data_IF_343585793262
#
_entry.id   IF_343585793262
#
_cell.length_a   1.000
_cell.length_b   1.000
_cell.length_c   1.000
_cell.angle_alpha   90.00
_cell.angle_beta   90.00
_cell.angle_gamma   90.00
#
_symmetry.space_group_name_H-M   'P 1'
#
loop_
_entity.id
_entity.type
_entity.pdbx_description
1 polymer ?
#
# COMPACT_ATOMS: atom_id res chain seq x y z
N UNK A 1 -16.99 -0.37 -23.08
CA UNK A 1 -17.20 -0.42 -24.44
C UNK A 1 -18.56 -0.67 -25.84
N UNK A 2 -18.64 0.56 -26.39
CA UNK A 2 -18.98 1.33 -27.36
C UNK A 2 -19.93 -0.03 -27.64
N UNK A 3 -19.68 -1.45 -28.04
CA UNK A 3 -19.78 -2.13 -28.98
C UNK A 3 -20.92 -3.37 -28.10
N UNK A 4 -21.00 -2.87 -26.33
CA UNK A 4 -21.54 -4.09 -25.62
C UNK A 4 -22.30 -3.69 -25.02
N UNK A 5 -22.42 -2.18 -24.69
CA UNK A 5 -22.92 -1.11 -23.98
C UNK A 5 -22.58 -1.66 -22.31
N UNK A 6 -21.68 -1.92 -22.30
CA UNK A 6 -20.60 -2.13 -20.87
C UNK A 6 -20.03 -1.00 -20.35
N UNK A 7 -20.44 -0.28 -19.53
CA UNK A 7 -19.69 0.68 -18.44
C UNK A 7 -19.12 0.09 -17.92
N UNK A 8 -17.40 0.46 -18.18
CA UNK A 8 -16.27 0.44 -16.98
C UNK A 8 -15.65 1.08 -16.62
N UNK A 9 -16.29 1.04 -14.96
CA UNK A 9 -15.20 1.79 -13.79
C UNK A 9 -13.96 1.12 -13.37
N UNK A 10 -13.27 2.28 -13.29
CA UNK A 10 -11.42 2.15 -13.01
C UNK A 10 -11.40 2.53 -11.40
N UNK A 11 -11.10 1.30 -10.65
CA UNK A 11 -10.78 1.41 -9.25
C UNK A 11 -9.34 1.55 -8.82
N UNK A 12 -8.94 2.81 -8.34
CA UNK A 12 -7.29 3.09 -8.77
C UNK A 12 -6.79 2.92 -7.08
N UNK A 13 -7.71 2.44 -6.33
CA UNK A 13 -7.42 1.29 -5.07
C UNK A 13 -7.07 0.10 -5.42
N UNK A 14 -5.91 -0.80 -4.71
CA UNK A 14 -6.31 -2.07 -4.93
C UNK A 14 -6.92 -2.38 -3.23
N UNK A 15 -7.37 -3.67 -3.39
CA UNK A 15 -8.44 -4.34 -2.27
C UNK A 15 -7.56 -5.41 -1.30
N UNK A 16 -7.62 -5.18 -0.29
CA UNK A 16 -6.43 -6.03 0.88
C UNK A 16 -7.80 -6.19 1.73
N UNK A 17 -9.50 -6.31 1.53
CA UNK A 17 -9.84 -6.34 2.45
C UNK A 17 -11.12 -5.92 2.77
N UNK A 18 -10.37 -4.00 2.63
CA UNK A 18 -11.06 -3.29 3.41
C UNK A 18 -12.26 -2.75 2.66
N UNK A 19 -12.23 -3.45 1.12
CA UNK A 19 -13.81 -3.14 0.90
C UNK A 19 -13.56 -2.00 -0.01
N UNK A 20 -12.44 -1.38 -0.61
CA UNK A 20 -11.91 -0.76 -1.46
C UNK A 20 -12.68 -0.48 -2.95
N UNK A 21 -12.77 -1.76 -3.38
CA UNK A 21 -12.96 -2.57 -4.89
C UNK A 21 -14.04 -2.25 -5.11
N UNK A 22 -15.31 -2.03 -4.19
CA UNK A 22 -17.04 -1.71 -4.55
C UNK A 22 -16.92 -0.01 -3.59
N UNK A 23 -16.33 0.45 -2.40
CA UNK A 23 -16.68 1.84 -1.75
C UNK A 23 -16.47 2.60 -2.80
N UNK A 24 -15.14 2.65 -3.72
CA UNK A 24 -14.37 3.68 -4.54
C UNK A 24 -14.97 3.88 -5.77
N UNK A 25 -15.33 3.13 -6.56
CA UNK A 25 -15.94 3.04 -7.53
C UNK A 25 -17.78 3.00 -7.26
N UNK A 26 -18.21 3.33 -6.09
CA UNK A 26 -19.61 3.63 -5.49
C UNK A 26 -19.76 5.64 -5.39
N UNK A 27 -18.43 5.81 -5.51
CA UNK A 27 -18.66 7.65 -5.42
C UNK A 27 -18.98 8.04 -6.80
N UNK A 28 -17.77 7.24 -8.09
CA UNK A 28 -18.24 8.00 -9.33
C UNK A 28 -19.89 7.33 -9.89
N UNK A 29 -20.05 5.70 -9.53
CA UNK A 29 -21.30 5.10 -9.81
C UNK A 29 -22.84 6.31 -9.53
N UNK A 30 -22.61 6.67 -8.08
CA UNK A 30 -23.81 7.65 -7.64
C UNK A 30 -23.66 8.79 -8.80
N UNK A 31 -22.79 9.47 -9.37
CA UNK A 31 -23.00 10.86 -9.81
C UNK A 31 -23.18 10.26 -11.30
N UNK A 32 -23.05 9.30 -11.73
CA UNK A 32 -23.05 8.72 -13.28
C UNK A 32 -24.66 7.77 -13.72
N UNK A 33 -25.35 7.86 -11.72
CA UNK A 33 -26.79 7.25 -11.96
C UNK A 33 -26.36 5.94 -12.61
N UNK A 34 -25.70 5.09 -12.31
CA UNK A 34 -25.44 3.81 -12.42
C UNK A 34 -24.95 2.79 -11.61
N UNK A 35 -25.88 1.54 -11.54
CA UNK A 35 -25.72 0.37 -10.57
C UNK A 35 -24.44 -0.15 -10.57
N UNK A 36 -24.15 -0.27 -9.57
CA UNK A 36 -22.76 -1.07 -9.85
C UNK A 36 -22.98 -2.91 -10.43
N UNK A 37 -23.81 -3.19 -10.03
CA UNK A 37 -24.07 -4.43 -10.74
C UNK A 37 -23.77 -4.53 -12.18
N UNK A 38 -24.47 -3.20 -13.04
CA UNK A 38 -24.64 -3.57 -14.19
C UNK A 38 -22.94 -2.47 -14.67
N UNK A 39 -22.32 -2.44 -14.28
CA UNK A 39 -20.84 -1.95 -14.60
C UNK A 39 -19.88 -3.33 -14.32
N UNK A 40 -18.95 -3.32 -15.62
CA UNK A 40 -17.53 -3.69 -14.70
C UNK A 40 -16.53 -2.93 -14.16
N UNK A 41 -16.23 -3.69 -12.91
CA UNK A 41 -15.38 -3.20 -12.27
C UNK A 41 -13.95 -3.57 -12.85
N UNK A 42 -12.68 -2.54 -12.74
CA UNK A 42 -11.18 -3.10 -13.23
C UNK A 42 -10.74 -2.54 -11.94
N UNK A 43 -9.58 -2.70 -11.86
CA UNK A 43 -7.92 -2.35 -11.07
C UNK A 43 -7.41 -1.79 -11.85
N UNK A 44 -6.85 -0.38 -11.40
CA UNK A 44 -5.77 0.19 -12.20
C UNK A 44 -4.28 -0.57 -12.02
N UNK A 45 -3.68 -0.09 -13.07
CA UNK A 45 -2.47 -0.20 -14.02
C UNK A 45 -0.88 0.03 -13.10
N UNK A 46 -1.19 1.18 -12.42
CA UNK A 46 -0.01 1.88 -11.93
C UNK A 46 0.48 3.12 -12.71
N UNK A 47 -0.77 3.04 -14.00
CA UNK A 47 -0.26 4.66 -14.60
C UNK A 47 -0.96 5.64 -14.50
N UNK A 48 -0.30 6.88 -14.63
CA UNK A 48 0.10 8.38 -14.06
C UNK A 48 -1.62 9.00 -14.36
N UNK A 49 -2.47 8.29 -15.15
CA UNK A 49 -3.84 9.08 -15.47
C UNK A 49 -4.98 8.88 -14.63
N UNK A 50 -4.27 7.77 -13.53
CA UNK A 50 -5.25 7.50 -12.61
C UNK A 50 -4.56 7.95 -10.96
N UNK A 51 -3.92 9.13 -11.29
CA UNK A 51 -3.57 9.34 -10.38
C UNK A 51 -2.59 8.96 -9.20
N UNK A 52 -2.96 9.27 -7.84
CA UNK A 52 -2.50 8.64 -6.67
C UNK A 52 -3.07 6.72 -6.32
N UNK A 53 -2.61 5.48 -6.56
CA UNK A 53 -3.30 4.41 -6.82
C UNK A 53 -2.85 3.72 -4.87
N UNK A 54 -1.57 4.34 -4.23
CA UNK A 54 -1.29 3.33 -3.39
C UNK A 54 -2.87 3.73 -2.53
N UNK A 55 -2.98 2.29 -1.82
CA UNK A 55 -4.05 2.28 -0.72
C UNK A 55 -3.49 2.16 0.45
N UNK A 56 -3.36 3.69 1.22
CA UNK A 56 -2.90 3.75 2.60
C UNK A 56 -3.62 4.75 3.34
N UNK A 57 -3.10 5.19 4.50
CA UNK A 57 -3.02 6.47 5.30
C UNK A 57 -4.77 6.47 5.81
N UNK A 58 -5.46 6.01 5.11
CA UNK A 58 -7.21 6.00 5.14
C UNK A 58 -7.55 6.78 4.11
N UNK A 59 -6.69 7.11 2.79
CA UNK A 59 -6.96 7.96 2.21
C UNK A 59 -8.06 7.42 1.03
N UNK A 60 -8.53 6.33 0.94
CA UNK A 60 -8.82 5.70 -0.12
C UNK A 60 -10.62 6.24 -0.95
N UNK A 61 -11.11 6.33 0.32
CA UNK A 61 -12.47 6.97 -0.14
C UNK A 61 -12.30 8.72 0.25
N UNK A 62 -11.48 9.19 1.28
CA UNK A 62 -11.38 10.85 1.73
C UNK A 62 -10.82 11.78 0.55
N UNK A 63 -9.65 10.95 -0.24
CA UNK A 63 -9.39 11.90 -1.12
C UNK A 63 -9.79 11.83 -2.75
N UNK A 64 -10.26 10.63 -2.65
CA UNK A 64 -11.32 9.92 -4.05
C UNK A 64 -12.80 10.68 -3.58
N UNK A 65 -13.24 11.27 -2.91
CA UNK A 65 -14.88 11.82 -2.77
C UNK A 65 -14.84 12.70 -3.33
N UNK A 66 -14.09 13.98 -3.40
CA UNK A 66 -14.92 14.79 -4.46
C UNK A 66 -14.38 14.61 -6.21
N UNK A 67 -13.13 14.37 -6.10
CA UNK A 67 -12.80 14.04 -7.91
C UNK A 67 -13.38 13.16 -8.64
N UNK A 68 -13.71 11.66 -8.15
CA UNK A 68 -14.56 11.15 -8.64
C UNK A 68 -15.95 11.48 -8.51
N UNK A 69 -16.75 11.75 -7.77
CA UNK A 69 -17.66 12.57 -7.77
C UNK A 69 -18.18 13.63 -9.08
N UNK A 70 -16.47 14.40 -9.10
CA UNK A 70 -17.04 15.53 -10.19
C UNK A 70 -16.39 14.67 -11.32
N UNK A 71 -15.98 13.60 -11.84
CA UNK A 71 -15.60 13.08 -12.61
C UNK A 71 -16.95 12.27 -13.28
N UNK A 72 -17.81 11.74 -12.56
CA UNK A 72 -19.30 10.82 -12.26
C UNK A 72 -19.93 12.00 -13.18
N UNK A 73 -20.40 13.32 -12.05
CA UNK A 73 -21.24 14.48 -12.38
C UNK A 73 -21.28 15.03 -14.00
N UNK A 74 -19.50 14.96 -14.31
CA UNK A 74 -19.44 15.77 -15.63
C UNK A 74 -19.49 14.55 -17.11
N UNK A 75 -19.39 13.17 -16.60
CA UNK A 75 -20.00 12.28 -17.59
C UNK A 75 -21.41 12.52 -17.95
N UNK A 76 -22.32 12.21 -16.55
CA UNK A 76 -23.45 12.72 -16.59
C UNK A 76 -23.79 14.40 -17.03
N UNK A 77 -23.17 15.36 -17.00
CA UNK A 77 -23.91 16.13 -18.02
C UNK A 77 -23.74 15.97 -19.58
N UNK A 78 -22.42 16.11 -20.04
CA UNK A 78 -21.61 15.73 -21.16
C UNK A 78 -22.89 14.59 -22.06
N UNK A 79 -23.26 13.47 -21.51
CA UNK A 79 -24.55 12.82 -22.05
C UNK A 79 -25.30 12.85 -22.05
N UNK A 80 -26.29 13.70 -20.99
CA UNK A 80 -27.63 14.54 -21.21
C UNK A 80 -27.34 15.42 -21.97
N UNK A 81 -26.50 16.52 -22.07
CA UNK A 81 -26.28 17.74 -22.77
C UNK A 81 -26.08 16.79 -24.51
N UNK A 82 -25.88 16.01 -24.91
CA UNK A 82 -25.91 15.02 -26.22
C UNK A 82 -26.81 14.48 -26.44
N UNK A 83 -27.88 13.87 -25.57
CA UNK A 83 -29.12 13.59 -25.52
C UNK A 83 -30.30 14.40 -25.67
N UNK A 84 -30.02 15.96 -25.30
CA UNK A 84 -30.69 16.66 -25.71
C UNK A 84 -30.45 17.69 -26.86
N UNK A 85 -29.18 17.68 -27.37
CA UNK A 85 -28.97 18.23 -28.49
C UNK A 85 -29.49 17.33 -29.87
N UNK A 86 -29.87 15.84 -29.50
CA UNK A 86 -30.09 14.95 -30.77
C UNK A 86 -31.81 14.77 -30.82
N UNK A 87 -32.26 15.12 -29.34
CA UNK A 87 -33.73 15.77 -29.58
C UNK A 87 -34.12 16.76 -29.85
N UNK A 88 -33.13 17.92 -29.99
CA UNK A 88 -33.69 19.35 -29.89
C UNK A 88 -34.44 19.72 -28.87
N UNK A 89 -33.98 19.62 -27.79
CA UNK A 89 -34.87 20.32 -26.24
C UNK A 89 -33.74 20.62 -25.70
N UNK A 90 -34.23 21.52 -24.86
CA UNK A 90 -33.22 22.55 -23.60
C UNK A 90 -32.84 20.87 -22.37
N UNK A 91 -31.42 21.08 -22.04
CA UNK A 91 -31.27 19.49 -21.04
C UNK A 91 -31.89 19.86 -19.95
N UNK A 92 -32.70 20.28 -19.16
CA UNK A 92 -33.67 20.79 -18.16
C UNK A 92 -34.52 19.55 -18.58
N UNK A 93 -34.98 19.18 -19.83
CA UNK A 93 -36.09 18.45 -19.87
C UNK A 93 -35.51 16.77 -20.17
N UNK A 94 -33.98 16.54 -20.02
CA UNK A 94 -33.35 15.53 -19.70
C UNK A 94 -33.04 15.43 -18.26
N UNK A 95 -33.09 13.69 -18.22
CA UNK A 95 -32.44 13.48 -16.92
C UNK A 95 -31.83 12.32 -16.67
N UNK A 96 -30.71 11.57 -16.38
CA UNK A 96 -29.78 10.68 -16.36
C UNK A 96 -30.69 9.30 -15.36
N UNK A 97 -30.82 8.06 -15.70
CA UNK A 97 -31.23 7.39 -14.64
C UNK A 97 -30.87 5.36 -15.37
N UNK A 98 -30.43 5.00 -14.26
CA UNK A 98 -29.72 3.79 -14.73
C UNK A 98 -29.22 3.43 -15.77
N UNK A 99 -28.20 4.02 -16.22
CA UNK A 99 -27.25 4.28 -17.29
C UNK A 99 -27.90 4.61 -18.90
N UNK A 100 -29.14 5.54 -18.39
CA UNK A 100 -29.85 5.87 -19.83
C UNK A 100 -30.18 7.44 -19.25
N UNK A 101 -30.40 8.51 -20.74
CA UNK A 101 -30.57 9.56 -19.98
C UNK A 101 -32.39 10.00 -21.04
N UNK A 102 -33.28 9.70 -20.55
CA UNK A 102 -34.62 9.70 -20.36
C UNK A 102 -35.20 11.31 -20.94
N UNK A 103 -36.06 11.43 -21.97
CA UNK A 103 -36.72 12.92 -22.06
C UNK A 103 -37.99 12.26 -20.84
N UNK A 104 -38.11 13.95 -20.50
CA UNK A 104 -39.10 13.97 -19.51
C UNK A 104 -40.78 13.81 -20.10
N UNK A 105 -41.19 13.25 -19.53
CA UNK A 105 -42.92 12.76 -19.90
C UNK A 105 -43.10 12.19 -21.45
N UNK A 106 -42.04 11.35 -21.61
CA UNK A 106 -41.77 10.21 -23.04
C UNK A 106 -41.02 9.15 -22.52
N UNK A 107 -41.29 7.97 -23.63
CA UNK A 107 -41.02 6.64 -23.12
C UNK A 107 -39.50 6.70 -23.97
N UNK A 108 -39.32 8.07 -24.12
CA UNK A 108 -38.65 8.21 -25.32
C UNK A 108 -36.51 8.02 -24.10
N UNK A 109 -35.95 7.50 -24.28
CA UNK A 109 -34.12 6.97 -23.84
C UNK A 109 -33.52 6.94 -24.53
N UNK A 110 -31.94 7.46 -24.05
CA UNK A 110 -30.62 6.72 -25.26
C UNK A 110 -29.85 6.18 -23.81
N UNK A 111 -29.05 5.45 -24.16
CA UNK A 111 -28.12 4.38 -23.42
C UNK A 111 -26.90 5.07 -23.63
N UNK A 112 -25.96 5.29 -22.20
CA UNK A 112 -24.68 5.89 -22.39
C UNK A 112 -23.99 5.68 -23.73
N UNK A 113 -23.80 4.02 -23.77
CA UNK A 113 -23.37 3.79 -25.05
C UNK A 113 -23.67 4.23 -26.42
N UNK A 114 -24.99 4.40 -27.11
CA UNK A 114 -25.44 5.34 -28.23
C UNK A 114 -25.28 6.67 -27.71
N UNK A 115 -24.44 7.21 -26.97
CA UNK A 115 -24.14 8.58 -26.84
C UNK A 115 -22.38 8.74 -26.32
N UNK A 116 -22.29 8.26 -26.62
CA UNK A 116 -20.94 7.97 -25.81
C UNK A 116 -19.89 9.15 -26.69
N UNK A 117 -19.53 8.56 -28.01
CA UNK A 117 -18.94 9.17 -28.94
C UNK A 117 -19.11 10.63 -29.39
N UNK A 118 -20.75 11.12 -29.30
CA UNK A 118 -20.41 12.45 -29.22
C UNK A 118 -20.43 13.15 -27.99
N UNK A 119 -20.40 12.71 -26.65
CA UNK A 119 -20.68 13.39 -25.72
C UNK A 119 -19.35 13.21 -25.11
N UNK A 120 -18.07 12.46 -25.65
CA UNK A 120 -16.46 12.59 -25.92
C UNK A 120 -16.16 13.81 -26.68
N UNK A 121 -16.81 14.57 -27.32
CA UNK A 121 -15.83 15.79 -28.38
C UNK A 121 -16.84 16.54 -28.02
N UNK A 122 -17.85 16.76 -26.47
CA UNK A 122 -18.14 18.12 -25.36
C UNK A 122 -16.53 18.59 -24.39
N UNK A 123 -16.85 19.84 -24.27
CA UNK A 123 -15.72 20.27 -23.72
C UNK A 123 -16.22 19.47 -22.03
N UNK A 124 -14.91 18.70 -21.51
CA UNK A 124 -15.36 18.69 -20.04
C UNK A 124 -15.96 19.98 -18.71
N UNK A 125 -16.81 20.11 -18.26
CA UNK A 125 -17.68 20.95 -17.24
C UNK A 125 -16.75 21.05 -16.08
N UNK A 126 -15.96 22.32 -15.38
CA UNK A 126 -15.08 22.59 -14.98
C UNK A 126 -15.59 22.33 -13.30
N UNK A 127 -16.88 22.65 -13.03
CA UNK A 127 -17.67 22.50 -12.01
C UNK A 127 -18.65 21.95 -12.31
N UNK A 128 -18.45 20.47 -12.28
CA UNK A 128 -20.17 19.62 -12.66
C UNK A 128 -20.49 19.69 -11.44
N UNK A 129 -22.33 19.72 -11.78
CA UNK A 129 -23.07 19.97 -11.02
C UNK A 129 -23.69 18.88 -9.47
N UNK A 130 -22.90 18.28 -8.56
CA UNK A 130 -22.93 17.34 -7.62
C UNK A 130 -24.50 17.13 -7.33
N UNK A 131 -24.61 16.11 -6.98
CA UNK A 131 -26.14 15.28 -6.48
C UNK A 131 -25.69 16.11 -4.90
N UNK A 132 -26.76 16.58 -4.46
CA UNK A 132 -27.26 16.30 -3.21
C UNK A 132 -27.21 15.35 -2.14
N UNK A 133 -26.89 14.98 -0.99
CA UNK A 133 -26.35 13.81 -0.16
C UNK A 133 -27.95 13.11 0.07
N UNK A 134 -29.32 14.11 -0.21
CA UNK A 134 -30.51 13.70 0.38
C UNK A 134 -30.75 12.74 -0.80
N UNK A 135 -30.29 13.30 -2.09
CA UNK A 135 -30.61 12.38 -3.45
C UNK A 135 -29.66 10.71 -3.42
N UNK A 136 -28.82 10.90 -2.61
CA UNK A 136 -28.06 9.59 -2.71
C UNK A 136 -28.83 8.32 -2.90
N UNK A 137 -28.44 7.45 -4.09
CA UNK A 137 -29.07 6.23 -4.07
C UNK A 137 -27.91 5.04 -3.97
N UNK A 138 -26.85 4.83 -3.83
CA UNK A 138 -25.79 4.65 -3.42
C UNK A 138 -24.96 4.56 -2.54
N UNK A 139 -24.53 5.79 -2.31
CA UNK A 139 -23.52 5.83 -1.33
C UNK A 139 -24.84 6.34 0.42
N UNK A 140 -24.18 5.75 1.15
CA UNK A 140 -24.56 5.88 3.05
C UNK A 140 -26.15 4.75 2.70
N UNK A 141 -26.16 3.87 1.83
CA UNK A 141 -27.46 2.91 1.59
C UNK A 141 -26.48 1.27 1.90
N UNK A 142 -27.62 1.01 3.02
CA UNK A 142 -26.53 -0.49 2.88
C UNK A 142 -27.06 -1.47 1.25
N UNK A 143 -25.55 -1.98 0.71
CA UNK A 143 -25.44 -2.82 -0.32
C UNK A 143 -24.59 -4.39 -0.05
N UNK A 144 -24.61 -5.24 -0.82
CA UNK A 144 -24.32 -6.53 -0.62
C UNK A 144 -22.60 -5.86 -1.11
N UNK A 145 -21.79 -6.64 -0.85
CA UNK A 145 -20.35 -6.86 -1.21
C UNK A 145 -20.52 -7.88 -2.60
N UNK A 146 -20.17 -7.19 -3.63
CA UNK A 146 -20.61 -7.93 -5.20
C UNK A 146 -19.47 -8.74 -5.23
N UNK A 147 -18.21 -9.01 -4.24
CA UNK A 147 -17.44 -9.76 -4.20
C UNK A 147 -17.59 -10.91 -3.66
N UNK A 148 -18.50 -10.86 -2.44
CA UNK A 148 -18.46 -11.93 -1.48
C UNK A 148 -18.55 -13.69 -2.45
N UNK A 149 -19.74 -13.44 -3.01
CA UNK A 149 -19.52 -14.81 -3.96
C UNK A 149 -18.95 -15.14 -4.34
N UNK A 150 -18.00 -14.37 -4.92
CA UNK A 150 -16.58 -14.86 -5.46
C UNK A 150 -15.60 -15.62 -4.33
N UNK A 151 -15.42 -14.58 -2.91
CA UNK A 151 -14.78 -15.19 -2.33
C UNK A 151 -14.91 -16.33 -1.66
N UNK A 152 -16.59 -16.62 -0.99
CA UNK A 152 -17.42 -17.58 -0.09
C UNK A 152 -16.96 -18.81 -1.06
N UNK A 153 -16.61 -18.73 -2.55
CA UNK A 153 -17.05 -19.80 -2.97
C UNK A 153 -15.44 -20.56 -3.79
N UNK A 154 -14.50 -19.47 -3.40
CA UNK A 154 -13.52 -19.86 -4.13
C UNK A 154 -13.11 -19.24 -5.65
N UNK A 155 -14.04 -18.71 -6.04
CA UNK A 155 -13.56 -18.01 -7.32
C UNK A 155 -12.75 -16.40 -7.42
N UNK A 156 -12.86 -16.30 -6.27
CA UNK A 156 -12.30 -14.93 -6.30
C UNK A 156 -10.34 -15.37 -6.55
N UNK A 157 -9.59 -14.56 -7.20
CA UNK A 157 -8.27 -14.91 -7.68
C UNK A 157 -8.12 -13.84 -6.96
N UNK A 158 -6.67 -14.69 -5.98
CA UNK A 158 -5.75 -13.55 -5.04
C UNK A 158 -4.16 -13.61 -6.25
N UNK A 159 -3.30 -13.17 -5.26
CA UNK A 159 -1.73 -13.57 -6.24
C UNK A 159 -1.46 -14.65 -6.25
N UNK A 160 -1.47 -15.20 -4.93
CA UNK A 160 -1.32 -16.79 -4.98
C UNK A 160 -1.64 -17.89 -5.64
N UNK A 161 -3.00 -17.11 -6.53
CA UNK A 161 -3.67 -18.23 -7.52
C UNK A 161 -3.15 -17.98 -8.64
N UNK A 162 -2.44 -17.04 -8.96
CA UNK A 162 -2.38 -16.49 -10.71
C UNK A 162 -1.17 -17.45 -10.94
N UNK A 163 -1.44 -18.33 -12.10
CA UNK A 163 -0.56 -19.22 -13.31
C UNK A 163 -0.47 -18.55 -14.66
N UNK A 164 0.85 -18.22 -15.06
CA UNK A 164 1.33 -17.55 -16.34
C UNK A 164 1.83 -18.79 -17.10
N UNK A 165 1.49 -19.05 -18.16
CA UNK A 165 1.86 -19.87 -19.17
C UNK A 165 3.77 -20.08 -19.62
N UNK A 166 4.38 -21.26 -18.93
CA UNK A 166 5.86 -21.58 -19.41
C UNK A 166 6.37 -20.74 -18.01
N UNK A 167 5.84 -20.51 -16.90
CA UNK A 167 6.54 -19.88 -15.79
C UNK A 167 7.32 -20.70 -15.07
N UNK A 168 8.16 -20.47 -14.32
CA UNK A 168 8.86 -21.61 -13.33
C UNK A 168 8.70 -20.47 -11.66
N UNK A 169 8.79 -21.47 -10.95
CA UNK A 169 8.67 -21.07 -9.32
C UNK A 169 10.12 -20.71 -9.05
N UNK A 170 9.95 -19.77 -8.01
CA UNK A 170 11.51 -19.62 -7.48
C UNK A 170 11.43 -19.66 -5.92
N UNK A 171 12.00 -20.16 -5.07
CA UNK A 171 12.03 -20.08 -3.40
C UNK A 171 13.60 -19.59 -3.52
N UNK A 172 13.52 -18.22 -2.25
CA UNK A 172 14.96 -17.47 -1.82
C UNK A 172 14.87 -17.81 -0.54
N UNK A 173 16.56 -18.01 -0.46
CA UNK A 173 17.02 -18.15 0.88
C UNK A 173 17.85 -17.08 1.00
N UNK A 174 17.16 -16.30 1.63
CA UNK A 174 17.91 -15.12 2.18
C UNK A 174 19.01 -14.88 3.04
N UNK A 175 19.86 -13.82 3.00
CA UNK A 175 21.01 -13.98 3.86
C UNK A 175 20.11 -13.73 5.46
N UNK A 176 20.74 -14.21 6.52
CA UNK A 176 20.17 -14.27 7.49
C UNK A 176 20.14 -12.83 8.42
N UNK A 177 21.20 -11.81 8.06
CA UNK A 177 21.65 -10.74 8.29
C UNK A 177 21.26 -9.68 6.78
N UNK A 178 20.89 -8.79 7.38
CA UNK A 178 20.42 -7.75 6.49
C UNK A 178 22.13 -7.34 5.05
N UNK A 179 23.06 -7.50 5.58
CA UNK A 179 23.93 -7.34 4.92
C UNK A 179 25.28 -8.47 4.71
N UNK A 180 24.31 -9.62 4.85
CA UNK A 180 25.40 -10.95 5.03
C UNK A 180 25.58 -11.24 3.55
N UNK A 181 26.77 -11.83 3.38
CA UNK A 181 26.89 -12.08 2.00
C UNK A 181 27.50 -13.29 1.68
N UNK A 182 27.31 -13.90 0.62
CA UNK A 182 27.34 -15.88 0.54
C UNK A 182 28.58 -15.87 -0.04
N UNK A 183 29.40 -16.45 1.09
CA UNK A 183 30.89 -17.01 1.34
C UNK A 183 31.38 -18.53 0.32
N UNK A 184 29.74 -19.64 0.56
CA UNK A 184 29.62 -20.70 -0.15
C UNK A 184 28.54 -21.03 -0.13
N UNK A 185 28.33 -22.05 -1.35
CA UNK A 185 27.00 -22.52 -1.19
C UNK A 185 27.05 -23.80 -1.46
N UNK A 186 26.76 -24.87 -0.92
CA UNK A 186 26.62 -26.24 -1.09
C UNK A 186 24.99 -26.72 -1.77
N UNK A 187 24.89 -26.89 -2.62
CA UNK A 187 23.29 -27.31 -3.97
C UNK A 187 23.24 -28.38 -4.33
N UNK A 188 23.97 -29.22 -3.83
CA UNK A 188 24.07 -31.26 -4.35
C UNK A 188 23.01 -31.30 -4.36
N UNK A 189 22.41 -31.35 -2.84
CA UNK A 189 21.41 -31.99 -1.93
C UNK A 189 19.89 -31.76 -3.00
N UNK A 190 19.78 -29.87 -3.01
CA UNK A 190 18.78 -29.15 -3.77
C UNK A 190 18.70 -29.73 -5.09
N UNK A 191 19.77 -30.14 -5.76
CA UNK A 191 20.03 -30.26 -7.29
C UNK A 191 19.13 -32.15 -7.51
N UNK A 192 19.11 -32.74 -6.60
CA UNK A 192 18.64 -34.26 -6.56
C UNK A 192 17.11 -33.80 -6.60
N UNK A 193 16.67 -33.21 -6.44
CA UNK A 193 15.10 -33.12 -5.80
C UNK A 193 14.68 -32.98 -7.29
N UNK A 194 13.39 -33.85 -7.12
CA UNK A 194 12.50 -34.02 -8.54
C UNK A 194 11.94 -32.77 -8.97
N UNK A 195 12.05 -31.86 -10.16
CA UNK A 195 11.50 -30.60 -10.38
C UNK A 195 12.53 -29.64 -10.18
N UNK A 196 13.67 -30.03 -9.43
CA UNK A 196 14.69 -28.43 -9.45
C UNK A 196 15.25 -28.63 -10.56
N UNK A 197 15.43 -27.14 -10.61
CA UNK A 197 16.26 -26.56 -12.80
C UNK A 197 17.03 -25.93 -12.64
N UNK A 198 17.41 -25.43 -11.80
CA UNK A 198 17.89 -24.40 -11.07
C UNK A 198 18.45 -23.85 -9.73
N UNK A 199 19.71 -24.06 -9.32
CA UNK A 199 20.13 -23.52 -7.87
C UNK A 199 21.33 -21.80 -8.78
N UNK A 200 20.53 -21.13 -8.16
CA UNK A 200 21.96 -19.28 -8.45
C UNK A 200 21.40 -18.74 -7.41
N UNK A 201 22.89 -17.17 -7.74
CA UNK A 201 22.87 -16.59 -6.12
C UNK A 201 21.28 -15.65 -7.10
N UNK A 202 21.29 -15.16 -5.95
CA UNK A 202 19.91 -14.29 -6.36
C UNK A 202 20.17 -12.53 -5.12
N UNK A 203 19.41 -11.86 -5.51
CA UNK A 203 19.35 -10.49 -5.05
C UNK A 203 18.08 -9.82 -4.39
N UNK A 204 18.42 -9.81 -3.27
CA UNK A 204 17.49 -8.86 -2.39
C UNK A 204 17.39 -7.48 -2.37
N UNK A 205 16.45 -7.12 -3.18
CA UNK A 205 16.82 -5.34 -3.72
C UNK A 205 15.87 -4.63 -2.77
N UNK A 206 15.95 -4.01 -2.04
CA UNK A 206 15.35 -2.78 -1.27
C UNK A 206 15.92 -1.06 -1.37
N UNK A 207 15.17 -0.36 -0.82
CA UNK A 207 15.31 1.22 -1.13
C UNK A 207 17.04 1.22 -0.25
N UNK A 208 17.39 1.82 -1.49
CA UNK A 208 19.09 1.98 -1.35
C UNK A 208 19.63 1.35 -1.30
N UNK A 209 19.60 -0.48 -1.02
CA UNK A 209 20.54 -1.46 -0.51
C UNK A 209 20.12 -2.62 -1.11
N UNK A 210 21.30 -3.53 -1.19
CA UNK A 210 21.03 -4.66 -1.84
C UNK A 210 21.31 -5.70 -0.87
N UNK A 211 20.42 -7.16 -0.51
CA UNK A 211 21.53 -8.56 0.33
C UNK A 211 21.24 -9.14 -0.74
N UNK A 212 22.09 -10.13 -0.33
CA UNK A 212 22.47 -11.53 -1.45
C UNK A 212 21.47 -12.55 -0.73
N UNK A 213 21.39 -13.50 -1.87
CA UNK A 213 20.43 -14.37 -1.54
C UNK A 213 20.44 -15.73 -2.69
N UNK A 214 19.70 -17.27 -2.61
CA UNK A 214 19.90 -17.86 -2.91
C UNK A 214 18.45 -18.72 -3.42
N UNK A 215 18.41 -18.64 -4.92
CA UNK A 215 17.52 -18.95 -5.60
C UNK A 215 17.48 -20.03 -5.66
N UNK A 216 16.29 -20.98 -5.47
CA UNK A 216 16.35 -22.87 -6.35
C UNK A 216 14.35 -22.28 -6.75
N UNK A 217 15.09 -22.57 -8.40
CA UNK A 217 14.24 -22.48 -8.98
C UNK A 217 13.70 -23.76 -10.09
N UNK A 218 12.32 -24.27 -9.68
CA UNK A 218 11.61 -25.63 -10.01
C UNK A 218 10.54 -25.45 -10.92
N UNK A 219 9.88 -26.86 -11.32
CA UNK A 219 9.33 -26.78 -12.31
C UNK A 219 7.47 -26.36 -11.32
N UNK A 220 7.48 -26.56 -10.13
CA UNK A 220 6.13 -26.10 -9.08
C UNK A 220 6.81 -25.53 -7.94
N UNK A 221 5.92 -25.09 -6.98
CA UNK A 221 6.21 -24.33 -5.75
C UNK A 221 7.26 -25.70 -4.56
N UNK A 222 6.64 -26.78 -4.58
CA UNK A 222 6.84 -27.68 -3.84
C UNK A 222 7.99 -28.31 -3.83
N UNK A 223 8.58 -28.58 -4.94
CA UNK A 223 9.55 -28.68 -5.70
C UNK A 223 10.84 -27.31 -5.10
N UNK A 224 10.66 -26.08 -5.34
CA UNK A 224 11.45 -25.10 -4.87
C UNK A 224 11.92 -25.34 -3.61
N UNK A 225 10.48 -25.33 -3.28
CA UNK A 225 10.03 -25.32 -1.27
C UNK A 225 11.53 -25.88 -0.74
N UNK A 226 10.96 -27.43 -0.93
CA UNK A 226 12.26 -28.66 -0.64
C UNK A 226 13.45 -28.13 -1.10
N UNK A 227 13.78 -27.62 -2.30
CA UNK A 227 14.82 -27.30 -2.95
C UNK A 227 15.87 -26.49 -1.86
N UNK A 228 15.07 -24.98 -1.27
CA UNK A 228 15.51 -24.23 -0.56
C UNK A 228 15.85 -24.80 0.99
N UNK A 229 14.94 -26.00 1.26
CA UNK A 229 15.38 -26.41 2.74
C UNK A 229 16.26 -27.27 2.82
N UNK A 230 17.01 -27.90 1.67
CA UNK A 230 17.75 -29.07 1.34
C UNK A 230 19.43 -28.26 0.96
N UNK A 231 19.06 -26.69 1.13
CA UNK A 231 20.67 -25.44 0.34
C UNK A 231 21.29 -25.54 1.87
N UNK A 232 22.82 -25.74 2.08
CA UNK A 232 23.57 -25.37 3.18
C UNK A 232 24.16 -23.90 2.16
N UNK A 233 24.38 -23.06 3.26
CA UNK A 233 24.62 -21.73 2.43
C UNK A 233 25.20 -21.45 3.94
N UNK A 234 26.86 -20.78 3.61
CA UNK A 234 27.68 -20.38 4.43
C UNK A 234 27.85 -18.59 4.18
N UNK A 235 27.24 -18.14 5.12
CA UNK A 235 26.82 -16.95 5.27
C UNK A 235 28.37 -15.98 5.86
N UNK A 236 28.64 -14.60 5.53
CA UNK A 236 29.29 -14.06 6.37
C UNK A 236 28.03 -12.83 6.75
N UNK A 237 27.90 -12.17 8.20
CA UNK A 237 27.17 -11.89 8.37
C UNK A 237 27.42 -10.24 8.50
N UNK A 238 28.42 -9.51 7.75
CA UNK A 238 29.22 -8.12 8.23
C UNK A 238 29.13 -7.63 9.39
N UNK A 239 29.31 -8.99 10.47
CA UNK A 239 29.32 -7.68 11.75
C UNK A 239 28.06 -7.71 12.38
N UNK A 240 27.08 -8.00 11.97
CA UNK A 240 25.82 -7.54 12.20
C UNK A 240 25.24 -8.59 13.24
N UNK A 241 25.81 -9.48 13.88
CA UNK A 241 25.72 -10.45 14.89
C UNK A 241 25.35 -9.66 16.20
N UNK A 242 26.02 -8.29 16.03
CA UNK A 242 26.31 -7.76 17.36
C UNK A 242 24.71 -6.66 17.23
N UNK A 243 23.53 -6.33 16.09
CA UNK A 243 22.41 -6.00 16.21
C UNK A 243 21.85 -6.57 16.78
N UNK A 244 21.02 -6.44 17.77
CA UNK A 244 20.23 -7.77 18.55
C UNK A 244 18.69 -6.56 18.73
N UNK A 245 17.75 -7.14 19.41
CA UNK A 245 16.68 -6.14 19.46
C UNK A 245 17.17 -5.20 21.22
N UNK A 246 17.74 -5.98 21.95
CA UNK A 246 18.48 -5.29 23.40
C UNK A 246 19.18 -4.85 22.94
N UNK A 247 20.57 -4.31 22.26
CA UNK A 247 21.58 -3.18 21.48
C UNK A 247 20.79 -2.14 21.18
N UNK A 248 19.34 -2.45 19.99
CA UNK A 248 18.92 -1.16 19.81
C UNK A 248 17.87 -0.33 20.65
N UNK A 249 17.16 -1.29 21.49
CA UNK A 249 16.60 -0.32 22.41
C UNK A 249 17.31 -0.29 23.79
N UNK A 250 18.75 -0.66 24.17
CA UNK A 250 19.93 0.02 25.11
C UNK A 250 19.74 1.55 24.36
N UNK A 251 20.12 2.21 22.95
CA UNK A 251 20.32 3.46 22.30
C UNK A 251 19.39 3.69 22.34
N UNK A 252 17.89 3.64 22.59
CA UNK A 252 16.67 3.43 22.48
C UNK A 252 16.23 4.84 24.11
N UNK A 253 16.99 4.22 25.01
CA UNK A 253 16.56 4.16 26.37
C UNK A 253 17.70 5.38 26.88
N UNK A 254 18.80 5.20 25.90
CA UNK A 254 19.91 6.23 26.33
C UNK A 254 19.44 7.49 25.38
N UNK A 255 19.10 7.87 24.03
CA UNK A 255 18.62 8.82 23.95
C UNK A 255 16.95 9.37 24.66
N UNK A 256 16.31 8.83 25.39
CA UNK A 256 15.21 9.04 26.38
C UNK A 256 15.58 10.02 27.54
N UNK A 257 17.55 9.77 27.28
CA UNK A 257 17.68 10.70 28.75
C UNK A 257 17.94 12.20 28.06
N UNK A 258 18.16 12.97 26.79
CA UNK A 258 18.41 13.74 26.30
C UNK A 258 16.79 14.12 25.50
N UNK A 259 17.12 15.51 25.85
CA UNK A 259 15.77 16.03 25.07
C UNK A 259 16.00 15.67 23.17
N UNK A 260 15.18 15.31 22.62
CA UNK A 260 14.68 14.67 21.28
C UNK A 260 14.59 16.69 20.47
N UNK A 261 14.54 16.05 19.40
CA UNK A 261 14.06 17.63 18.22
C UNK A 261 12.59 17.75 18.55
N UNK A 262 12.78 19.18 19.34
CA UNK A 262 11.09 19.69 19.60
C UNK A 262 10.63 20.05 18.15
N UNK A 263 9.49 19.49 17.69
CA UNK A 263 8.56 19.73 16.40
C UNK A 263 7.16 20.56 17.00
N UNK A 264 6.56 20.35 17.54
CA UNK A 264 5.27 21.04 18.30
C UNK A 264 5.07 20.96 19.86
N UNK A 265 4.91 22.28 20.38
CA UNK A 265 4.76 22.83 21.21
C UNK A 265 3.87 23.58 21.67
N UNK A 266 3.10 23.54 22.93
CA UNK A 266 2.12 25.17 23.23
C UNK A 266 2.60 25.20 24.67
N UNK A 267 3.24 26.52 25.35
CA UNK A 267 3.12 27.13 26.85
C UNK A 267 4.86 26.16 27.12
N UNK A 268 4.96 26.72 28.22
CA UNK A 268 6.08 26.37 29.21
C UNK A 268 6.25 25.01 29.94
N UNK A 269 6.75 23.84 29.42
CA UNK A 269 6.37 22.54 29.79
C UNK A 269 7.16 22.60 31.34
N UNK A 270 8.30 22.61 31.50
CA UNK A 270 9.25 23.08 32.35
C UNK A 270 8.40 23.34 33.64
N UNK A 271 7.78 24.76 33.36
CA UNK A 271 7.33 25.55 34.23
C UNK A 271 5.89 24.17 34.84
N UNK A 272 5.31 23.99 33.71
CA UNK A 272 3.98 23.27 34.40
C UNK A 272 4.41 22.39 34.52
N UNK A 273 5.35 21.47 34.47
CA UNK A 273 5.94 20.30 35.17
C UNK A 273 6.09 20.55 36.84
N UNK A 274 7.10 21.75 37.27
CA UNK A 274 7.99 22.08 37.82
C UNK A 274 6.76 22.36 39.38
N UNK A 275 5.64 23.46 38.62
CA UNK A 275 4.52 23.90 39.74
C UNK A 275 3.13 22.72 39.73
N UNK A 276 3.12 21.85 39.04
CA UNK A 276 2.20 20.67 38.90
C UNK A 276 1.96 20.00 40.56
N UNK A 277 0.79 19.89 41.13
CA UNK A 277 0.78 18.94 42.21
C UNK A 277 1.32 17.49 42.12
N UNK A 278 1.43 16.87 41.07
CA UNK A 278 1.44 15.74 40.39
C UNK A 278 2.17 15.51 39.45
N UNK A 279 3.62 14.92 39.11
CA UNK A 279 4.46 14.43 38.27
C UNK A 279 3.89 13.00 38.11
N UNK A 280 4.12 12.55 36.69
CA UNK A 280 3.94 11.31 36.49
C UNK A 280 5.25 11.21 35.10
N UNK A 281 6.16 9.46 35.47
CA UNK A 281 7.23 9.79 34.05
C UNK A 281 7.03 7.95 33.61
N UNK A 282 6.77 7.82 32.41
CA UNK A 282 6.45 6.16 31.87
C UNK A 282 7.61 6.22 30.40
N UNK A 283 8.16 4.89 30.30
CA UNK A 283 8.58 4.88 29.17
C UNK A 283 8.32 3.49 28.54
N UNK A 284 7.18 3.32 27.44
CA UNK A 284 6.50 2.63 26.78
C UNK A 284 7.44 1.69 25.57
N UNK A 285 7.37 0.99 25.94
CA UNK A 285 8.23 -0.12 24.53
C UNK A 285 7.33 -0.73 23.92
N UNK A 286 7.64 -0.71 22.52
CA UNK A 286 6.57 -1.25 21.57
C UNK A 286 7.42 -2.18 20.85
N UNK A 287 7.48 -3.50 20.33
CA UNK A 287 8.70 -4.23 19.80
C UNK A 287 8.65 -3.94 18.52
N UNK A 288 9.56 -4.56 17.25
CA UNK A 288 9.72 -4.88 15.88
C UNK A 288 7.91 -5.55 15.91
N UNK A 289 7.69 -5.38 14.69
CA UNK A 289 6.22 -6.23 14.38
C UNK A 289 6.08 -6.77 12.70
N UNK A 290 6.47 -7.95 12.81
CA UNK A 290 5.89 -7.99 11.32
C UNK A 290 4.37 -8.14 11.11
N UNK A 291 4.24 -7.95 9.52
CA UNK A 291 3.01 -7.93 9.25
C UNK A 291 1.92 -9.15 9.03
N UNK A 292 2.90 -10.37 9.07
CA UNK A 292 1.62 -11.41 9.05
C UNK A 292 0.82 -11.36 7.79
N UNK A 293 0.55 -10.69 6.22
CA UNK A 293 -0.62 -10.84 6.24
C UNK A 293 -1.05 -12.38 5.82
N UNK A 294 -2.07 -12.90 5.85
CA UNK A 294 -2.45 -13.87 5.48
C UNK A 294 -1.90 -14.46 4.24
N UNK A 295 -2.50 -14.10 3.12
CA UNK A 295 -1.12 -14.45 2.04
C UNK A 295 -0.14 -13.79 2.13
N UNK A 296 1.38 -14.38 2.27
CA UNK A 296 2.36 -14.09 1.87
C UNK A 296 3.02 -13.16 0.53
N UNK A 297 3.58 -12.72 0.51
CA UNK A 297 4.31 -12.14 -0.21
C UNK A 297 4.86 -13.16 -1.50
N UNK A 298 3.99 -12.52 -2.88
CA UNK A 298 4.09 -13.30 -3.49
C UNK A 298 4.36 -12.48 -4.87
N UNK A 299 5.05 -12.70 -6.35
CA UNK A 299 4.79 -11.99 -7.43
C UNK A 299 5.15 -12.80 -8.56
N UNK A 300 4.76 -12.61 -9.91
CA UNK A 300 5.03 -12.76 -11.06
C UNK A 300 5.76 -11.82 -11.82
N UNK A 301 6.87 -11.83 -12.34
CA UNK A 301 7.11 -11.21 -13.59
C UNK A 301 8.28 -11.70 -14.69
N UNK A 302 7.70 -11.21 -16.04
CA UNK A 302 7.51 -11.36 -17.09
C UNK A 302 8.82 -10.43 -17.37
N UNK A 303 10.78 -10.43 -17.81
CA UNK A 303 10.98 -9.55 -18.12
C UNK A 303 11.57 -9.72 -19.72
N UNK A 304 11.03 -9.49 -20.91
CA UNK A 304 11.16 -9.66 -21.34
C UNK A 304 12.39 -9.80 -23.18
N UNK A 305 12.86 -10.35 -23.79
CA UNK A 305 14.03 -9.89 -24.27
C UNK A 305 13.62 -8.69 -25.21
N UNK A 306 12.55 -8.37 -25.60
CA UNK A 306 12.28 -6.90 -26.00
C UNK A 306 12.57 -5.56 -25.16
N UNK A 307 12.77 -5.90 -24.06
CA UNK A 307 12.63 -4.43 -22.90
C UNK A 307 10.98 -4.74 -22.22
N UNK A 308 9.93 -5.30 -22.68
CA UNK A 308 8.68 -4.87 -22.14
C UNK A 308 8.91 -6.16 -20.92
N UNK A 309 8.26 -5.62 -19.68
CA UNK A 309 8.12 -6.48 -18.62
C UNK A 309 6.38 -5.83 -18.29
N UNK A 310 6.10 -7.21 -18.22
CA UNK A 310 4.66 -7.69 -17.16
C UNK A 310 4.89 -8.17 -16.11
N UNK A 311 4.05 -8.30 -15.43
CA UNK A 311 3.97 -8.38 -13.78
C UNK A 311 2.49 -8.58 -13.36
N UNK A 312 2.54 -9.49 -12.69
CA UNK A 312 1.07 -9.82 -12.09
C UNK A 312 1.49 -10.24 -10.17
N UNK A 313 0.70 -9.51 -9.76
CA UNK A 313 1.10 -9.42 -8.32
C UNK A 313 0.06 -8.65 -7.44
N UNK A 314 -0.27 -9.32 -6.30
CA UNK A 314 -1.28 -8.74 -5.19
C UNK A 314 -0.41 -7.30 -3.88
N UNK A 315 -0.30 -6.45 -5.07
CA UNK A 315 0.74 -5.11 -4.30
C UNK A 315 -0.33 -4.25 -3.95
N UNK A 316 0.20 -3.47 -3.00
CA UNK A 316 -0.98 -2.29 -2.17
C UNK A 316 -0.70 -0.61 -2.86
N UNK A 317 0.03 -0.49 -3.38
CA UNK A 317 0.48 0.83 -4.22
C UNK A 317 0.90 0.33 -5.97
N UNK A 318 0.29 0.27 -6.88
CA UNK A 318 0.39 -0.06 -8.43
C UNK A 318 0.91 1.04 -8.80
N UNK A 319 1.17 2.17 -8.76
CA UNK A 319 1.99 3.40 -9.19
C UNK A 319 3.59 3.29 -8.39
N UNK A 320 3.48 2.96 -7.22
CA UNK A 320 4.77 3.34 -6.92
C UNK A 320 5.65 2.00 -7.21
N UNK A 321 4.73 0.52 -6.98
CA UNK A 321 5.51 -0.57 -8.12
C UNK A 321 5.82 0.05 -9.36
N UNK A 322 5.08 0.59 -10.09
CA UNK A 322 5.42 0.80 -11.66
C UNK A 322 6.78 1.95 -11.48
N UNK A 323 7.06 2.42 -10.46
CA UNK A 323 8.44 3.26 -10.46
C UNK A 323 9.30 2.46 -9.66
N UNK A 324 9.09 2.03 -8.98
CA UNK A 324 10.25 0.97 -8.30
C UNK A 324 11.07 -0.14 -9.04
N UNK A 325 10.10 -0.55 -10.13
CA UNK A 325 10.61 -1.18 -11.00
C UNK A 325 11.04 -0.74 -12.30
N UNK A 326 10.35 0.88 -12.86
CA UNK A 326 11.07 1.40 -13.81
C UNK A 326 12.44 1.19 -13.41
N UNK A 327 13.02 2.57 -11.94
CA UNK A 327 14.07 2.11 -11.44
C UNK A 327 14.97 1.35 -11.15
N UNK A 328 14.52 0.08 -10.73
CA UNK A 328 15.07 -1.09 -10.40
C UNK A 328 16.12 -1.70 -12.11
N UNK A 329 15.33 -1.41 -13.04
CA UNK A 329 15.51 -2.19 -14.48
C UNK A 329 15.82 -1.35 -15.02
N UNK A 330 15.69 -0.27 -15.11
CA UNK A 330 16.07 1.11 -15.66
C UNK A 330 15.83 1.36 -16.73
N UNK A 331 14.46 0.98 -17.12
CA UNK A 331 13.72 1.31 -18.28
C UNK A 331 12.67 1.95 -17.89
N UNK A 332 11.61 2.88 -18.82
CA UNK A 332 10.48 3.99 -19.32
C UNK A 332 9.19 2.78 -18.35
N UNK A 333 8.58 3.75 -17.33
CA UNK A 333 7.35 2.89 -17.40
C UNK A 333 6.07 2.58 -17.99
N UNK A 334 6.14 3.01 -19.48
CA UNK A 334 5.42 2.68 -20.64
C UNK A 334 5.76 1.11 -21.06
N UNK A 335 6.95 0.27 -20.71
CA UNK A 335 7.15 -0.86 -20.77
C UNK A 335 6.74 -1.89 -19.96
N UNK A 336 6.62 -1.34 -18.49
CA UNK A 336 5.77 -2.17 -17.65
C UNK A 336 4.52 -2.12 -18.20
N UNK A 337 3.69 -3.51 -17.95
CA UNK A 337 2.21 -3.74 -17.62
C UNK A 337 2.25 -4.35 -16.34
N UNK A 338 1.37 -3.77 -15.33
CA UNK A 338 1.24 -4.16 -13.86
C UNK A 338 -0.60 -4.58 -13.87
N UNK A 339 -0.41 -6.22 -13.42
CA UNK A 339 -1.99 -6.65 -13.30
C UNK A 339 -1.96 -7.06 -11.99
N UNK A 340 -2.72 -6.29 -10.91
CA UNK A 340 -2.83 -6.12 -9.76
C UNK A 340 -4.10 -7.36 -9.52
N UNK A 341 -4.10 -8.22 -8.55
CA UNK A 341 -4.96 -9.31 -8.38
C UNK A 341 -5.30 -8.49 -6.62
N UNK A 342 -6.41 -9.56 -6.07
CA UNK A 342 -6.74 -9.19 -4.74
C UNK A 342 -5.86 -9.24 -3.62
N UNK A 343 -5.54 -9.21 -2.72
CA UNK A 343 -4.43 -8.99 -1.72
C UNK A 343 -5.41 -9.88 -0.41
N UNK A 344 -4.71 -10.79 -0.03
CA UNK A 344 -4.74 -11.95 0.86
C UNK A 344 -4.34 -11.00 2.36
N UNK A 345 -4.44 -9.77 2.56
CA UNK A 345 -4.13 -8.76 3.40
C UNK A 345 -2.75 -7.88 2.91
N UNK A 346 -2.26 -7.11 3.55
CA UNK A 346 -1.41 -6.15 3.03
C UNK A 346 -0.44 -5.37 4.47
N UNK A 347 -1.17 -4.60 5.11
CA UNK A 347 -0.92 -4.08 6.28
C UNK A 347 -0.08 -2.71 6.15
N UNK A 348 0.37 -2.43 4.91
CA UNK A 348 1.46 -1.84 4.77
C UNK A 348 2.30 -2.57 4.30
N UNK A 349 2.74 -4.20 4.04
CA UNK A 349 4.02 -4.46 3.50
C UNK A 349 3.86 -4.72 2.66
N UNK A 350 3.01 -5.04 1.97
CA UNK A 350 2.96 -5.28 -0.09
C UNK A 350 2.78 -3.55 -0.77
N UNK A 351 2.69 -2.17 0.06
CA UNK A 351 3.61 -1.40 -0.52
C UNK A 351 5.33 -1.40 -0.61
N UNK A 352 5.59 -2.30 -0.21
CA UNK A 352 7.44 -2.52 -0.12
C UNK A 352 7.34 -3.51 -1.10
N UNK A 353 7.96 -3.01 -2.29
CA UNK A 353 8.23 -3.84 -3.23
C UNK A 353 9.60 -4.67 -3.86
N UNK A 354 10.11 -5.39 -2.05
CA UNK A 354 11.14 -6.11 -2.43
C UNK A 354 10.89 -7.70 -3.24
N UNK A 355 10.09 -8.19 -2.72
CA UNK A 355 9.58 -9.92 -3.20
C UNK A 355 9.20 -9.64 -4.58
N UNK A 356 8.57 -8.11 -5.30
CA UNK A 356 8.37 -7.84 -6.54
C UNK A 356 9.38 -7.66 -7.15
N UNK A 357 10.88 -7.19 -7.21
CA UNK A 357 11.67 -6.40 -7.64
C UNK A 357 12.90 -8.32 -7.73
N UNK A 358 12.87 -8.95 -6.73
CA UNK A 358 13.29 -10.39 -6.46
C UNK A 358 12.71 -11.30 -7.71
N UNK A 359 11.49 -11.11 -7.90
CA UNK A 359 10.85 -11.55 -9.39
C UNK A 359 11.44 -11.09 -11.12
N UNK A 360 11.32 -9.51 -10.70
CA UNK A 360 12.12 -9.22 -11.52
C UNK A 360 13.66 -10.12 -12.12
N UNK A 361 14.34 -9.59 -11.16
CA UNK A 361 15.62 -9.97 -11.03
C UNK A 361 15.86 -11.76 -11.79
N UNK A 362 14.96 -12.39 -11.39
CA UNK A 362 15.20 -14.01 -11.40
C UNK A 362 14.64 -13.99 -12.97
N UNK A 363 13.69 -13.16 -13.14
CA UNK A 363 12.90 -13.85 -14.56
C UNK A 363 13.60 -12.38 -16.00
N UNK A 364 14.44 -11.73 -15.17
CA UNK A 364 15.62 -11.29 -16.24
C UNK A 364 16.99 -12.04 -16.86
N UNK A 365 17.50 -12.75 -15.36
CA UNK A 365 18.40 -13.72 -15.92
C UNK A 365 18.13 -15.18 -16.18
N UNK A 366 16.50 -15.72 -16.47
CA UNK A 366 15.91 -17.03 -16.67
C UNK A 366 15.58 -16.58 -18.27
N UNK A 367 15.26 -15.42 -18.54
CA UNK A 367 14.09 -15.26 -19.74
C UNK A 367 12.77 -15.52 -19.50
N UNK A 368 12.37 -16.09 -18.78
CA UNK A 368 11.20 -16.63 -18.31
C UNK A 368 10.26 -16.01 -17.39
N UNK A 369 8.66 -16.12 -17.33
CA UNK A 369 8.11 -15.60 -15.98
C UNK A 369 8.61 -16.79 -15.18
N UNK A 370 8.66 -15.92 -13.94
CA UNK A 370 9.45 -16.29 -12.36
C UNK A 370 8.19 -15.97 -11.56
N UNK A 371 7.43 -17.20 -10.96
CA UNK A 371 6.91 -16.77 -9.18
C UNK A 371 7.76 -16.38 -8.70
N UNK A 372 7.62 -15.65 -7.56
CA UNK A 372 8.25 -15.49 -6.38
C UNK A 372 7.39 -15.98 -5.56
N UNK A 373 7.46 -16.75 -4.26
CA UNK A 373 6.71 -17.07 -2.64
C UNK A 373 7.54 -16.73 -1.92
N UNK A 374 7.56 -16.26 -0.90
CA UNK A 374 7.61 -16.18 0.06
C UNK A 374 6.66 -17.10 1.31
N UNK A 375 7.79 -17.97 2.00
CA UNK A 375 6.64 -18.59 3.38
C UNK A 375 6.38 -17.84 4.07
N UNK A 376 5.63 -18.34 5.37
CA UNK A 376 5.42 -17.70 6.56
C UNK A 376 6.95 -17.40 7.25
N UNK A 377 7.76 -18.22 7.24
CA UNK A 377 8.95 -18.34 7.77
C UNK A 377 10.00 -16.60 7.26
N UNK A 378 9.80 -16.42 5.86
CA UNK A 378 10.46 -15.69 5.10
C UNK A 378 9.56 -14.37 5.61
N UNK A 379 8.54 -13.90 5.86
CA UNK A 379 7.85 -12.91 5.64
C UNK A 379 7.87 -12.19 7.59
N UNK A 380 7.77 -13.27 8.18
CA UNK A 380 8.34 -12.96 9.60
C UNK A 380 9.69 -12.83 10.37
N UNK A 381 10.73 -13.15 9.27
CA UNK A 381 12.07 -13.04 9.76
C UNK A 381 12.69 -12.30 9.10
N UNK A 382 12.09 -12.11 7.87
CA UNK A 382 13.30 -10.60 6.83
C UNK A 382 12.66 -9.62 7.27
N UNK A 383 11.50 -9.38 7.42
CA UNK A 383 10.75 -7.68 7.47
C UNK A 383 10.30 -7.50 5.73
N UNK A 384 10.38 -6.36 5.59
CA UNK A 384 10.29 -5.23 6.81
C UNK A 384 8.98 -5.33 7.56
N UNK A 385 9.35 -4.60 9.12
CA UNK A 385 8.41 -4.59 10.47
C UNK A 385 8.36 -2.94 10.18
N UNK A 386 7.10 -2.98 11.28
CA UNK A 386 6.85 -2.02 12.74
C UNK A 386 7.93 -2.10 12.50
N UNK A 387 8.74 -0.63 12.97
CA UNK A 387 9.57 -0.08 13.54
C UNK A 387 9.28 -0.24 15.27
N UNK A 388 10.57 -0.81 15.78
CA UNK A 388 10.18 -0.91 17.77
C UNK A 388 10.41 0.35 17.95
N UNK A 389 9.98 0.89 18.83
CA UNK A 389 9.22 2.50 19.42
C UNK A 389 9.54 2.62 21.01
N UNK A 390 10.23 3.37 21.35
CA UNK A 390 9.67 3.89 22.86
C UNK A 390 9.10 5.20 22.65
N UNK A 391 8.35 5.53 24.35
CA UNK A 391 7.35 6.58 24.45
C UNK A 391 7.66 6.68 25.12
N UNK A 392 8.81 8.12 25.78
CA UNK A 392 8.80 8.91 26.69
C UNK A 392 8.37 9.95 27.16
N UNK A 393 7.20 9.48 28.15
CA UNK A 393 6.21 10.50 28.26
C UNK A 393 6.51 10.85 29.91
N UNK A 394 5.98 12.17 29.94
CA UNK A 394 5.91 12.95 31.29
C UNK A 394 4.60 13.65 30.94
N UNK A 395 4.15 13.72 32.49
CA UNK A 395 2.62 14.09 32.64
C UNK A 395 2.58 14.74 34.19
N UNK A 396 1.52 16.73 33.70
CA UNK A 396 1.11 16.41 34.97
C UNK A 396 -0.19 16.73 35.66
N UNK A 397 -0.50 16.70 36.52
CA UNK A 397 -1.88 16.92 36.91
C UNK A 397 -2.00 17.92 38.24
N UNK A 398 -3.26 18.85 37.93
CA UNK A 398 -4.07 19.83 39.04
C UNK A 398 -5.51 19.02 39.51
N UNK A 399 -5.44 18.40 40.64
CA UNK A 399 -6.47 17.43 40.65
C UNK A 399 -6.68 16.85 39.87
N UNK A 400 -8.03 16.58 39.05
CA UNK A 400 -8.50 15.87 38.20
C UNK A 400 -8.66 16.40 36.58
N UNK A 401 -7.69 17.35 36.42
CA UNK A 401 -7.31 18.07 35.45
C UNK A 401 -5.84 17.93 34.79
N UNK A 402 -5.74 17.73 33.66
CA UNK A 402 -3.95 17.29 33.04
C UNK A 402 -3.69 18.61 32.86
N UNK A 403 -2.19 19.06 33.60
CA UNK A 403 -2.17 20.44 33.54
C UNK A 403 -1.00 20.80 32.15
N UNK A 404 0.26 19.33 32.22
CA UNK A 404 1.13 19.41 31.20
C UNK A 404 1.15 17.71 30.68
N UNK A 405 1.77 17.47 29.47
CA UNK A 405 2.25 16.42 29.20
C UNK A 405 3.51 16.52 27.76
N UNK A 406 4.06 16.00 27.82
CA UNK A 406 5.31 15.44 27.37
C UNK A 406 5.40 14.17 26.82
N UNK A 407 5.18 14.30 25.27
CA UNK A 407 5.75 12.80 24.85
C UNK A 407 6.86 12.81 23.38
N UNK A 408 7.74 11.78 24.43
CA UNK A 408 9.17 12.27 23.54
C UNK A 408 9.34 10.84 22.84
N UNK A 409 9.07 10.42 21.29
CA UNK A 409 8.63 9.46 20.27
C UNK A 409 10.32 9.01 19.97
N UNK A 410 10.72 8.01 20.45
CA UNK A 410 12.28 7.22 19.92
C UNK A 410 12.21 6.31 19.39
N UNK A 411 12.88 5.97 18.24
CA UNK A 411 13.02 4.99 17.34
C UNK A 411 13.63 4.91 16.03
N UNK A 412 13.35 4.32 14.83
CA UNK A 412 14.00 4.04 13.45
C UNK A 412 13.08 4.87 12.69
N UNK A 413 13.44 5.76 11.94
CA UNK A 413 12.72 6.62 10.62
C UNK A 413 12.12 5.43 9.58
N UNK A 414 10.95 5.38 9.51
CA UNK A 414 10.46 4.82 8.25
C UNK A 414 10.92 5.91 6.92
N UNK A 415 10.60 7.57 7.43
CA UNK A 415 11.16 7.98 5.92
C UNK A 415 12.82 7.91 5.26
N UNK A 416 13.76 7.57 6.44
CA UNK A 416 15.16 7.94 6.39
C UNK A 416 15.31 6.35 5.48
N UNK A 417 14.55 5.26 6.01
CA UNK A 417 15.00 4.29 5.29
C UNK A 417 14.16 3.86 4.17
N UNK A 418 12.92 4.22 3.53
CA UNK A 418 12.46 3.69 2.38
C UNK A 418 13.20 4.71 1.33
N UNK A 419 13.03 6.57 1.69
CA UNK A 419 12.94 7.42 1.03
C UNK A 419 14.57 8.36 0.64
N UNK A 420 15.39 7.73 1.60
CA UNK A 420 17.12 8.18 1.97
C UNK A 420 16.85 10.03 2.14
N UNK A 421 15.82 10.56 2.27
CA UNK A 421 15.41 11.83 2.28
C UNK A 421 15.89 12.82 3.80
N UNK A 422 15.59 11.80 4.72
CA UNK A 422 15.86 12.62 6.29
C UNK A 422 17.60 13.20 6.94
N UNK A 423 17.27 14.04 6.99
CA UNK A 423 18.38 14.70 7.66
C UNK A 423 18.58 14.47 9.25
N UNK A 424 19.73 14.21 10.17
CA UNK A 424 19.69 13.98 11.33
C UNK A 424 18.76 15.08 12.28
N UNK A 425 18.56 16.60 11.64
CA UNK A 425 17.73 17.58 12.12
C UNK A 425 16.74 17.51 12.30
N UNK A 426 16.20 16.71 11.10
CA UNK A 426 14.66 16.41 10.30
C UNK A 426 13.76 15.94 11.21
N UNK A 427 12.23 15.67 11.74
CA UNK A 427 11.63 14.70 11.99
C UNK A 427 11.02 14.52 10.95
N UNK A 428 10.79 12.77 11.29
CA UNK A 428 9.90 12.16 10.00
C UNK A 428 8.45 12.54 10.40
N UNK A 429 8.00 13.00 8.87
CA UNK A 429 6.64 13.54 8.50
C UNK A 429 5.76 12.70 9.49
N UNK A 430 6.04 11.36 8.89
CA UNK A 430 4.83 10.40 9.69
C UNK A 430 4.68 10.72 11.17
N UNK A 431 6.12 10.67 11.66
CA UNK A 431 5.94 10.90 13.16
C UNK A 431 5.13 12.05 13.82
N UNK A 432 5.63 13.15 13.34
CA UNK A 432 5.01 14.59 13.06
C UNK A 432 3.59 14.15 12.76
N UNK A 433 3.31 13.99 11.52
CA UNK A 433 1.79 13.92 11.35
C UNK A 433 1.09 12.74 12.26
N UNK A 434 1.21 11.43 12.85
CA UNK A 434 0.71 11.24 13.61
C UNK A 434 0.64 11.46 15.11
N UNK A 435 1.89 12.41 15.79
CA UNK A 435 1.61 12.91 17.16
C UNK A 435 1.06 14.31 16.64
N UNK A 436 0.83 14.61 16.19
CA UNK A 436 0.32 16.28 16.28
C UNK A 436 -0.87 16.67 17.28
N UNK A 437 -0.60 17.02 17.67
CA UNK A 437 -1.75 18.18 18.37
C UNK A 437 -3.16 18.02 18.02
N UNK A 438 -3.30 18.34 16.60
CA UNK A 438 -4.34 18.41 15.35
C UNK A 438 -4.96 17.14 16.07
N UNK A 439 -4.28 15.84 15.94
CA UNK A 439 -4.89 14.37 16.76
C UNK A 439 -5.32 14.45 17.98
N UNK A 440 -4.82 15.01 18.96
CA UNK A 440 -4.91 14.99 20.14
C UNK A 440 -6.50 16.20 20.42
N UNK A 441 -7.41 15.06 20.76
CA UNK A 441 -8.99 15.51 21.31
C UNK A 441 -9.33 15.66 22.92
N UNK A 442 -8.25 16.07 23.58
CA UNK A 442 -7.85 16.17 25.14
C UNK A 442 -7.59 17.92 25.02
N UNK A 443 -8.15 18.21 25.99
CA UNK A 443 -7.83 19.73 26.47
C UNK A 443 -6.58 19.80 27.41
N UNK A 444 -5.57 19.91 26.77
CA UNK A 444 -4.13 19.93 27.63
C UNK A 444 -3.81 21.14 27.60
N UNK A 445 -3.76 21.77 28.60
CA UNK A 445 -3.27 23.24 28.18
C UNK A 445 -1.71 24.01 27.79
N UNK A 446 -0.67 22.52 28.27
CA UNK A 446 0.84 22.75 28.12
C UNK A 446 0.78 21.56 27.62
N UNK A 447 1.27 21.75 26.40
CA UNK A 447 2.26 20.14 25.76
C UNK A 447 3.71 20.62 25.34
N UNK A 448 4.52 19.47 24.81
CA UNK A 448 5.86 19.45 24.34
C UNK A 448 5.78 18.06 23.14
N UNK A 449 6.08 18.13 22.17
CA UNK A 449 6.13 16.80 21.35
C UNK A 449 7.75 16.85 21.08
N UNK A 450 7.82 15.77 20.74
CA UNK A 450 9.56 15.72 20.53
C UNK A 450 10.09 14.21 19.88
N UNK A 451 11.20 14.48 18.84
CA UNK A 451 12.00 13.00 18.32
C UNK A 451 13.12 12.63 19.09
N UNK A 452 13.54 11.23 19.14
CA UNK A 452 14.65 11.09 18.61
C UNK A 452 15.01 9.54 17.74
N UNK A 453 15.48 9.99 16.46
CA UNK A 453 16.04 8.60 15.80
C UNK A 453 16.97 8.19 16.23
N UNK A 454 16.54 6.91 16.44
CA UNK A 454 17.71 5.71 16.89
C UNK A 454 17.75 4.94 15.47
N UNK A 455 19.11 5.06 14.84
CA UNK A 455 19.28 4.44 13.35
C UNK A 455 19.63 2.96 13.62
N UNK A 456 19.16 2.09 12.87
CA UNK A 456 19.46 0.75 12.37
C UNK A 456 19.23 0.35 11.35
N UNK A 457 19.87 -1.15 10.79
CA UNK A 457 19.84 -1.55 9.46
C UNK A 457 18.69 -2.34 9.84
N UNK A 458 17.74 -2.42 10.49
CA UNK A 458 16.59 -3.79 10.39
C UNK A 458 15.92 -2.37 9.94
N UNK A 459 15.53 -3.63 8.99
CA UNK A 459 14.41 -3.04 7.87
C UNK A 459 12.99 -2.36 8.10
N UNK A 460 12.37 -1.34 7.95
CA UNK A 460 11.05 -1.17 8.39
C UNK A 460 10.25 -0.36 7.80
N UNK A 461 9.10 -0.40 7.35
CA UNK A 461 7.76 0.01 6.85
C UNK A 461 6.56 0.40 7.44
N UNK A 462 5.58 1.21 6.86
CA UNK A 462 4.36 1.50 7.21
C UNK A 462 3.93 -0.14 7.88
N UNK A 463 3.64 0.15 8.83
CA UNK A 463 2.36 -0.59 9.68
C UNK A 463 1.38 -0.61 9.55
N UNK A 464 -0.66 -0.91 9.40
CA UNK A 464 -1.27 -0.20 9.64
C UNK A 464 -1.52 0.76 10.84
N UNK A 465 -2.08 2.12 11.10
CA UNK A 465 -1.94 2.94 11.78
C UNK A 465 -0.22 3.73 12.06
N UNK A 466 0.52 2.69 10.89
CA UNK A 466 1.87 3.62 10.55
C UNK A 466 2.47 3.73 12.55
N UNK A 467 3.18 4.70 12.85
CA UNK A 467 3.58 4.76 14.67
C UNK A 467 2.37 5.47 15.34
N UNK A 468 1.28 5.76 14.70
CA UNK A 468 -0.01 5.79 15.88
C UNK A 468 -0.18 4.39 16.65
N UNK A 469 -0.14 3.62 16.27
CA UNK A 469 -0.01 2.23 16.98
C UNK A 469 0.43 2.11 18.12
N UNK A 470 2.10 2.63 18.25
CA UNK A 470 2.89 3.02 18.99
C UNK A 470 2.93 3.52 19.84
N UNK A 471 2.39 5.20 19.81
CA UNK A 471 1.80 6.18 20.49
C UNK A 471 0.91 6.00 21.23
N UNK A 472 -0.16 4.91 20.60
CA UNK A 472 -1.67 5.41 21.17
C UNK A 472 -1.59 3.77 22.90
N UNK A 473 -0.08 3.63 22.46
CA UNK A 473 0.06 2.17 23.59
C UNK A 473 0.44 2.80 24.89
N UNK A 474 1.25 4.08 25.15
CA UNK A 474 1.72 4.79 25.73
C UNK A 474 0.59 5.81 26.49
#
# INVERSE_FOLDING_TARGET
DLNLGNITLVNPRPDMGQGSTQAVPSLLAEELEVSLEKVKLIQSDGKSKYRSQTAGGSSSVRELWEPLRKAGAAAREMLTETAAKRWGVPVANCYAEDARIHLKNSDKSFSYGELADEAAKLLVPKDPKLKDPKDFKIIGKVKPRLDVPARVTGKAVFGMDVDVPGMVYAAILHAPAIHGKIVSIDDAAAKKIPGVIRVMKAERPMPHRTSEAVAVIASNWWAALKGKKALNVTWDNAGMDKMTTDTYFAKGYDAAKAEGINFEEKGDIDQALTHSEKTLEAVYETPFLAHAPIEPENAIAHVKDNGEVEIWAPIQGPDWALRDVAGYLKIKPEQIKINVFLLGGAFGRKAYHDFLLEACFLSKELKKPVKVIWTREDDITQGPYRPGMLSAMKGAVNGKKIAAFHHHAIGESISRQVFNGLQDHQVDDWISGELSAENHKYEIPTWKLSWSNVKTDIPVVWWRSVYASNFAFG
#
